data_IF_892194821114
#
_entry.id   IF_892194821114
#
_cell.length_a   1.000
_cell.length_b   1.000
_cell.length_c   1.000
_cell.angle_alpha   90.00
_cell.angle_beta   90.00
_cell.angle_gamma   90.00
#
_symmetry.space_group_name_H-M   'P 1'
#
loop_
_entity.id
_entity.type
_entity.pdbx_description
1 polymer ?
#
# COMPACT_ATOMS: atom_id res chain seq x y z
N UNK A 1 -10.93 -14.84 11.22
CA UNK A 1 -10.04 -14.00 11.77
C UNK A 1 -8.49 -13.74 12.46
N UNK A 2 -8.45 -15.27 12.53
CA UNK A 2 -6.95 -15.56 13.04
C UNK A 2 -6.00 -15.99 11.80
N UNK A 3 -6.56 -16.14 10.77
CA UNK A 3 -5.73 -16.53 9.70
C UNK A 3 -5.36 -14.84 8.94
N UNK A 4 -6.14 -14.05 9.40
CA UNK A 4 -5.64 -12.88 8.66
C UNK A 4 -4.41 -12.00 9.57
N UNK A 5 -5.23 -12.19 11.31
CA UNK A 5 -3.69 -11.54 12.03
C UNK A 5 -2.83 -12.63 12.07
N UNK A 6 -2.39 -13.64 11.09
CA UNK A 6 -1.47 -14.50 10.61
C UNK A 6 -0.96 -13.98 9.88
N UNK A 7 -1.29 -13.49 9.16
CA UNK A 7 -0.96 -12.97 7.86
C UNK A 7 -0.11 -11.63 8.07
N UNK A 8 -1.02 -10.84 8.54
CA UNK A 8 -0.19 -9.69 9.15
C UNK A 8 1.13 -10.06 10.46
N UNK A 9 1.42 -10.96 11.38
CA UNK A 9 2.32 -10.90 12.02
C UNK A 9 3.35 -11.35 10.98
N UNK A 10 3.07 -12.60 9.92
CA UNK A 10 4.56 -12.89 9.24
C UNK A 10 4.49 -11.76 8.21
N UNK A 11 3.84 -10.25 7.41
CA UNK A 11 3.99 -9.88 6.67
C UNK A 11 4.87 -8.71 7.46
N UNK A 12 4.56 -8.91 8.71
CA UNK A 12 5.38 -7.90 9.35
C UNK A 12 4.93 -6.91 10.03
N UNK A 13 5.00 -6.81 11.70
CA UNK A 13 3.67 -6.35 12.37
C UNK A 13 4.64 -5.56 13.46
N UNK A 14 4.50 -4.73 14.54
CA UNK A 14 5.56 -3.58 15.07
C UNK A 14 5.69 -4.52 16.44
N UNK A 15 4.88 -5.32 16.93
CA UNK A 15 4.62 -6.14 18.19
C UNK A 15 5.82 -7.00 18.37
N UNK A 16 6.50 -7.77 16.41
CA UNK A 16 7.56 -9.27 17.15
C UNK A 16 8.40 -8.83 15.59
N UNK A 17 9.39 -9.70 15.83
CA UNK A 17 10.48 -9.25 14.90
C UNK A 17 10.33 -9.91 13.50
N UNK A 18 10.50 -9.70 12.65
CA UNK A 18 9.94 -10.46 10.93
C UNK A 18 10.42 -11.57 10.65
N UNK A 19 10.35 -12.58 9.89
CA UNK A 19 11.35 -13.74 9.31
C UNK A 19 11.42 -13.31 8.26
N UNK A 20 13.13 -13.30 8.14
CA UNK A 20 13.71 -12.65 6.94
C UNK A 20 13.17 -13.18 5.78
N UNK A 21 12.74 -13.01 4.71
CA UNK A 21 12.68 -13.05 3.40
C UNK A 21 10.93 -14.04 3.34
N UNK A 22 10.08 -13.19 4.43
CA UNK A 22 8.92 -13.85 4.38
C UNK A 22 8.63 -12.03 4.46
N UNK A 23 7.53 -11.84 2.94
CA UNK A 23 6.43 -10.70 3.42
C UNK A 23 5.51 -10.51 3.14
N UNK A 24 4.37 -9.47 2.57
CA UNK A 24 3.26 -9.78 1.93
C UNK A 24 2.72 -10.70 1.31
N UNK A 25 3.58 -10.98 0.15
CA UNK A 25 3.39 -12.08 -1.24
C UNK A 25 3.30 -13.14 -0.67
N UNK A 26 4.79 -13.35 0.19
CA UNK A 26 4.59 -14.59 0.65
C UNK A 26 4.02 -15.22 1.56
N UNK A 27 4.03 -14.49 2.78
CA UNK A 27 3.30 -14.46 3.95
C UNK A 27 1.33 -14.95 3.54
N UNK A 28 0.75 -14.22 2.38
CA UNK A 28 -0.37 -15.09 1.92
C UNK A 28 -0.55 -16.28 1.06
N UNK A 29 0.81 -16.58 0.42
CA UNK A 29 0.66 -18.10 -0.23
C UNK A 29 1.26 -19.21 1.02
N UNK A 30 1.67 -18.95 2.14
CA UNK A 30 1.80 -19.95 3.13
C UNK A 30 0.85 -19.89 4.45
N UNK A 31 0.07 -19.11 4.49
CA UNK A 31 -0.99 -18.71 5.13
C UNK A 31 -2.66 -20.11 4.15
N UNK A 32 -2.22 -19.53 3.02
CA UNK A 32 -3.45 -20.00 2.37
C UNK A 32 -2.48 -21.80 2.00
N UNK A 33 -1.48 -22.22 2.36
CA UNK A 33 -1.17 -23.41 2.24
C UNK A 33 -1.31 -24.32 3.66
N UNK A 34 -1.12 -23.40 4.42
CA UNK A 34 -0.68 -24.35 5.97
C UNK A 34 -1.78 -23.39 6.86
N UNK A 35 -2.77 -22.71 6.39
CA UNK A 35 -3.69 -21.95 7.33
C UNK A 35 -3.29 -21.47 8.39
N UNK A 36 -2.47 -21.60 9.64
CA UNK A 36 -2.25 -20.83 10.52
C UNK A 36 -0.31 -20.94 10.81
N UNK A 37 0.26 -19.85 11.82
CA UNK A 37 1.44 -19.50 11.92
C UNK A 37 2.19 -21.07 12.52
N UNK A 38 1.63 -22.13 13.76
CA UNK A 38 1.87 -23.04 13.81
C UNK A 38 2.51 -24.18 13.02
N UNK A 39 1.24 -24.44 12.04
CA UNK A 39 1.55 -25.39 10.82
C UNK A 39 3.20 -24.29 9.74
N UNK A 40 2.67 -23.27 9.77
CA UNK A 40 3.79 -22.75 9.12
C UNK A 40 5.18 -22.72 9.59
N UNK A 41 5.59 -22.78 10.67
CA UNK A 41 6.82 -22.99 11.38
C UNK A 41 7.21 -25.04 11.41
N UNK A 42 6.27 -25.64 11.45
CA UNK A 42 6.55 -26.88 11.11
C UNK A 42 7.18 -27.45 10.02
N UNK A 43 6.42 -26.67 9.02
CA UNK A 43 6.73 -27.30 7.52
C UNK A 43 7.57 -25.96 6.36
N UNK A 44 8.46 -25.35 7.20
CA UNK A 44 9.04 -24.28 6.82
C UNK A 44 10.60 -24.66 6.39
N UNK A 45 11.38 -24.43 5.48
CA UNK A 45 12.48 -24.76 5.22
C UNK A 45 13.44 -23.43 6.25
N UNK A 46 13.83 -24.23 7.51
CA UNK A 46 14.41 -23.41 8.37
C UNK A 46 16.16 -23.08 7.76
N UNK A 47 16.45 -24.11 6.65
CA UNK A 47 17.73 -23.13 6.29
C UNK A 47 17.87 -21.53 5.63
N UNK A 48 16.61 -22.03 4.95
CA UNK A 48 16.17 -20.70 4.18
C UNK A 48 15.67 -19.24 4.81
N UNK A 49 14.57 -19.71 5.47
CA UNK A 49 13.89 -18.65 6.43
C UNK A 49 14.93 -18.52 7.95
N UNK A 50 15.50 -17.53 8.31
CA UNK A 50 15.90 -17.21 9.60
C UNK A 50 14.53 -17.08 10.62
N UNK A 51 14.21 -18.09 11.59
CA UNK A 51 13.22 -17.30 12.36
C UNK A 51 14.08 -17.22 13.59
N UNK A 52 13.72 -15.50 14.28
CA UNK A 52 14.33 -15.57 15.84
C UNK A 52 13.73 -16.81 16.81
N UNK A 53 15.54 -16.58 17.45
CA UNK A 53 15.12 -17.44 18.64
C UNK A 53 13.79 -16.46 19.99
N UNK A 54 13.24 -17.38 20.47
CA UNK A 54 11.40 -16.77 21.05
C UNK A 54 10.65 -15.90 20.94
N UNK A 55 10.43 -16.43 19.45
CA UNK A 55 9.42 -15.69 18.73
C UNK A 55 8.12 -15.60 19.48
N UNK A 56 7.21 -14.56 19.45
CA UNK A 56 6.53 -14.52 20.58
C UNK A 56 5.12 -13.54 19.92
N UNK A 57 4.77 -14.81 18.60
CA UNK A 57 3.61 -14.78 18.30
C UNK A 57 1.90 -14.62 18.80
N UNK A 58 2.43 -15.76 19.40
CA UNK A 58 1.17 -15.64 20.40
C UNK A 58 0.38 -14.87 21.17
N UNK A 59 1.45 -13.98 21.88
CA UNK A 59 1.15 -13.19 22.49
C UNK A 59 0.98 -11.96 21.91
N UNK A 60 1.76 -11.54 20.34
CA UNK A 60 0.61 -10.76 19.73
C UNK A 60 -0.52 -11.12 18.76
N UNK A 61 -0.73 -12.37 18.52
CA UNK A 61 -1.83 -12.84 18.20
C UNK A 61 -3.19 -12.54 19.38
N UNK A 62 -2.70 -12.64 20.35
CA UNK A 62 -3.74 -11.86 21.64
C UNK A 62 -3.98 -10.56 21.96
N UNK A 63 -2.50 -9.64 21.82
CA UNK A 63 -2.80 -8.06 21.46
C UNK A 63 -3.88 -8.15 20.15
N UNK A 64 -3.72 -9.04 19.11
CA UNK A 64 -4.59 -7.89 18.20
C UNK A 64 -6.11 -8.59 17.98
N UNK A 65 -6.28 -9.87 19.02
CA UNK A 65 -7.74 -10.05 19.39
C UNK A 65 -8.61 -9.49 20.23
N UNK A 66 -7.35 -9.26 21.55
CA UNK A 66 -8.30 -8.74 22.49
C UNK A 66 -7.46 -7.50 23.26
N UNK A 67 -7.09 -6.48 21.77
CA UNK A 67 -6.34 -5.00 22.52
C UNK A 67 -7.03 -4.37 23.73
N UNK A 68 -6.29 -3.82 24.35
CA UNK A 68 -6.45 -2.87 25.24
C UNK A 68 -6.96 -1.75 24.94
N UNK A 69 -8.68 -1.84 24.77
CA UNK A 69 -9.34 -1.11 24.38
C UNK A 69 -10.32 0.02 25.72
N UNK A 70 -10.45 1.22 25.79
CA UNK A 70 -11.56 1.70 26.65
C UNK A 70 -12.38 0.93 26.40
N UNK A 71 -13.33 0.34 26.69
CA UNK A 71 -14.60 -1.06 26.50
C UNK A 71 -15.51 0.35 27.30
N UNK A 72 -15.48 1.00 28.35
CA UNK A 72 -16.55 1.92 28.23
C UNK A 72 -17.14 2.42 27.19
N UNK A 73 -18.24 2.32 26.21
CA UNK A 73 -19.57 3.28 26.20
C UNK A 73 -19.79 3.85 26.86
N UNK A 74 -19.22 4.40 27.63
CA UNK A 74 -19.21 5.63 28.24
C UNK A 74 -18.75 7.00 27.30
N UNK A 75 -19.53 7.14 26.19
CA UNK A 75 -19.29 8.03 25.03
C UNK A 75 -19.04 9.24 25.62
N UNK A 76 -17.53 9.03 24.82
CA UNK A 76 -16.84 10.03 24.53
C UNK A 76 -17.57 11.42 24.30
N UNK A 77 -17.92 12.01 24.80
CA UNK A 77 -19.39 13.40 24.53
C UNK A 77 -18.00 14.25 23.68
N UNK A 78 -17.43 14.19 22.48
CA UNK A 78 -16.85 14.56 21.69
C UNK A 78 -17.10 15.87 20.80
N UNK A 79 -17.40 17.12 21.81
CA UNK A 79 -17.70 18.37 21.23
C UNK A 79 -16.44 19.32 21.05
N UNK A 80 -16.52 19.43 19.79
CA UNK A 80 -15.71 20.57 18.67
C UNK A 80 -15.92 22.06 19.41
N UNK A 81 -14.84 22.63 20.61
CA UNK A 81 -15.29 23.97 21.02
C UNK A 81 -14.34 24.69 19.84
N UNK A 82 -14.63 26.08 20.75
CA UNK A 82 -13.79 27.30 19.55
C UNK A 82 -12.25 27.23 20.63
N UNK A 83 -11.56 27.53 19.78
CA UNK A 83 -10.00 27.58 19.77
C UNK A 83 -10.22 29.10 20.63
N UNK A 84 -8.99 28.52 21.68
CA UNK A 84 -8.67 29.96 22.67
C UNK A 84 -7.06 30.55 22.10
N UNK A 85 -7.66 31.51 21.72
CA UNK A 85 -6.43 32.51 20.73
C UNK A 85 -5.44 33.10 21.41
N UNK A 86 -5.30 33.24 22.71
CA UNK A 86 -4.70 34.15 23.58
C UNK A 86 -3.63 32.89 24.44
N UNK A 87 -4.39 31.72 24.70
CA UNK A 87 -3.78 30.60 24.88
C UNK A 87 -2.75 30.16 24.11
N UNK A 88 -3.20 29.58 22.86
CA UNK A 88 -2.68 29.42 21.65
C UNK A 88 -1.56 30.47 20.89
N UNK A 89 -1.70 31.64 21.13
CA UNK A 89 -0.52 32.56 20.73
C UNK A 89 0.64 32.68 21.81
N UNK A 90 0.32 32.57 23.18
CA UNK A 90 0.97 32.39 24.66
C UNK A 90 1.98 31.43 24.17
N UNK A 91 1.62 29.84 24.03
CA UNK A 91 2.18 28.72 23.97
C UNK A 91 2.81 28.65 22.42
N UNK A 92 2.18 29.05 21.79
CA UNK A 92 2.89 28.82 20.53
C UNK A 92 4.01 29.59 20.20
N UNK A 93 4.19 30.81 20.21
CA UNK A 93 4.90 32.17 19.98
C UNK A 93 5.90 32.60 21.13
N UNK A 94 5.47 32.67 22.26
CA UNK A 94 6.09 33.02 23.66
C UNK A 94 7.18 31.44 24.08
N UNK A 95 6.45 30.28 24.30
CA UNK A 95 7.17 29.27 24.61
C UNK A 95 7.71 28.92 23.70
N UNK A 96 7.33 28.38 22.42
CA UNK A 96 7.57 27.36 21.35
C UNK A 96 8.63 28.54 20.41
N UNK A 97 8.21 29.64 20.12
CA UNK A 97 9.00 30.57 19.16
C UNK A 97 8.36 30.53 18.09
N UNK A 98 7.42 30.43 17.69
CA UNK A 98 6.81 30.45 16.03
C UNK A 98 6.42 31.33 15.82
N UNK A 99 6.12 31.96 14.23
CA UNK A 99 6.07 33.30 14.20
C UNK A 99 4.62 33.85 14.23
N UNK A 100 4.57 34.57 15.24
CA UNK A 100 2.87 35.35 15.42
C UNK A 100 2.01 35.49 14.57
N UNK A 101 2.73 36.20 12.95
CA UNK A 101 1.80 36.34 11.79
C UNK A 101 1.16 35.01 11.39
N UNK A 102 1.92 33.65 11.25
CA UNK A 102 1.80 32.38 10.58
C UNK A 102 0.11 31.79 11.69
N UNK A 103 0.56 31.98 13.11
CA UNK A 103 -0.33 31.73 14.13
C UNK A 103 -1.65 31.80 14.13
N UNK A 104 -1.57 33.44 14.17
CA UNK A 104 -2.85 34.32 13.75
C UNK A 104 -3.61 33.87 12.61
N UNK A 105 -2.68 34.08 11.37
CA UNK A 105 -3.99 33.47 10.35
C UNK A 105 -3.97 32.03 10.03
N UNK A 106 -3.75 31.09 10.76
CA UNK A 106 -3.94 30.04 11.20
C UNK A 106 -5.63 30.07 12.17
N UNK A 107 -5.33 30.43 13.19
CA UNK A 107 -6.37 30.81 14.04
C UNK A 107 -7.93 31.08 13.15
N UNK A 108 -7.58 32.24 12.46
CA UNK A 108 -8.11 33.08 11.64
C UNK A 108 -8.89 31.95 10.85
N UNK A 109 -7.88 30.90 10.01
CA UNK A 109 -8.65 29.93 8.90
C UNK A 109 -9.28 28.79 9.96
N UNK A 110 -9.23 28.88 11.03
CA UNK A 110 -10.14 27.12 11.97
C UNK A 110 -11.35 28.26 12.29
N UNK A 111 -10.78 29.24 12.78
CA UNK A 111 -12.20 30.36 12.90
C UNK A 111 -13.39 30.02 11.80
N UNK A 112 -12.77 30.64 10.57
CA UNK A 112 -13.84 30.60 9.29
C UNK A 112 -13.73 29.23 9.19
N UNK A 113 -13.44 28.17 9.18
CA UNK A 113 -13.90 26.48 8.72
C UNK A 113 -14.87 26.10 9.69
N UNK A 114 -14.67 26.14 10.69
CA UNK A 114 -16.03 26.48 12.12
C UNK A 114 -17.55 26.69 11.64
N UNK A 115 -17.53 28.14 10.89
CA UNK A 115 -18.80 28.80 10.73
C UNK A 115 -19.27 28.07 9.17
N UNK A 116 -18.25 28.02 8.26
CA UNK A 116 -18.64 27.74 7.09
C UNK A 116 -19.53 26.04 6.77
N UNK A 117 -19.53 25.26 7.94
CA UNK A 117 -19.80 23.57 7.58
C UNK A 117 -21.44 23.36 8.40
N UNK A 118 -21.98 24.40 8.40
CA UNK A 118 -23.35 23.99 9.01
C UNK A 118 -24.61 23.04 8.05
N UNK A 119 -24.43 23.04 6.65
CA UNK A 119 -25.15 22.44 5.72
C UNK A 119 -23.96 22.44 4.45
N UNK A 120 -23.53 21.07 4.53
CA UNK A 120 -22.89 20.15 3.20
C UNK A 120 -23.62 20.26 1.93
N UNK A 121 -23.78 20.93 1.05
CA UNK A 121 -24.28 20.49 -0.42
C UNK A 121 -24.01 18.97 -0.22
N UNK A 122 -24.86 18.01 -1.33
CA UNK A 122 -24.67 17.18 -1.72
C UNK A 122 -23.06 16.43 -2.64
N UNK A 123 -22.72 17.67 -2.99
CA UNK A 123 -21.61 17.89 -3.99
C UNK A 123 -20.47 17.67 -3.16
N UNK A 124 -20.54 18.05 -1.97
CA UNK A 124 -19.21 17.99 -0.68
C UNK A 124 -19.22 16.16 -0.75
N UNK A 125 -20.19 15.27 -0.93
CA UNK A 125 -20.00 13.86 -0.41
C UNK A 125 -20.08 13.31 -1.82
N UNK A 126 -20.17 13.80 -3.03
CA UNK A 126 -19.94 13.10 -4.30
C UNK A 126 -18.79 13.94 -4.92
N UNK A 127 -17.66 13.25 -5.71
CA UNK A 127 -17.14 14.04 -6.56
C UNK A 127 -17.89 14.15 -7.54
N UNK A 128 -18.07 15.55 -8.18
CA UNK A 128 -18.22 15.38 -9.42
C UNK A 128 -18.14 14.38 -10.54
N UNK A 129 -19.17 13.88 -11.04
CA UNK A 129 -18.52 13.17 -11.95
C UNK A 129 -18.12 14.25 -13.79
N UNK A 130 -16.88 13.71 -13.89
CA UNK A 130 -16.46 14.96 -15.01
C UNK A 130 -17.55 14.18 -15.90
N UNK A 131 -18.50 15.21 -16.94
CA UNK A 131 -19.27 14.78 -18.15
C UNK A 131 -18.42 14.10 -19.02
N UNK A 132 -18.03 12.89 -18.70
CA UNK A 132 -17.83 12.60 -20.39
C UNK A 132 -18.77 13.39 -21.55
N UNK A 133 -18.05 13.57 -22.55
CA UNK A 133 -18.76 13.88 -23.86
C UNK A 133 -19.49 12.76 -24.46
N UNK A 134 -21.02 12.70 -24.72
CA UNK A 134 -21.75 11.54 -25.05
C UNK A 134 -21.01 10.54 -26.58
N UNK A 135 -20.87 9.77 -26.38
CA UNK A 135 -20.12 9.29 -27.43
C UNK A 135 -21.30 8.64 -28.24
N UNK A 136 -21.06 10.12 -29.57
CA UNK A 136 -21.82 9.99 -30.52
C UNK A 136 -22.30 8.51 -31.36
N UNK A 137 -23.89 8.16 -30.97
CA UNK A 137 -24.21 7.01 -31.50
C UNK A 137 -23.22 6.12 -32.57
N UNK A 138 -22.11 4.86 -32.52
CA UNK A 138 -21.84 3.90 -33.14
C UNK A 138 -22.77 2.70 -32.94
N UNK A 139 -22.73 1.96 -34.23
CA UNK A 139 -23.67 0.65 -33.94
C UNK A 139 -22.90 -0.23 -33.26
N UNK A 140 -23.74 -1.05 -32.60
CA UNK A 140 -23.41 -2.20 -32.02
C UNK A 140 -22.72 -3.30 -32.36
N UNK A 141 -21.89 -3.88 -32.63
CA UNK A 141 -21.50 -4.94 -33.02
C UNK A 141 -21.11 -6.12 -31.58
N UNK A 142 -21.69 -6.90 -31.40
CA UNK A 142 -21.92 -8.17 -30.38
C UNK A 142 -20.72 -8.93 -30.71
N UNK A 143 -19.64 -8.82 -29.83
CA UNK A 143 -18.39 -9.57 -29.94
C UNK A 143 -18.48 -10.61 -28.70
N UNK A 144 -19.06 -12.14 -29.20
CA UNK A 144 -19.29 -13.19 -28.75
C UNK A 144 -17.50 -14.02 -28.37
N UNK A 145 -17.05 -14.02 -27.00
CA UNK A 145 -16.32 -14.48 -26.75
C UNK A 145 -16.56 -16.18 -26.56
N UNK A 146 -15.79 -16.89 -27.98
CA UNK A 146 -15.91 -18.01 -27.57
C UNK A 146 -14.91 -18.85 -27.70
N UNK A 147 -15.03 -19.89 -26.29
CA UNK A 147 -13.44 -20.82 -25.99
C UNK A 147 -13.59 -22.08 -26.99
N UNK A 148 -12.60 -22.16 -26.93
CA UNK A 148 -12.87 -23.26 -28.29
C UNK A 148 -12.31 -24.24 -27.35
N UNK A 149 -12.93 -25.82 -26.80
CA UNK A 149 -12.68 -27.28 -26.89
C UNK A 149 -12.11 -28.20 -27.77
N UNK A 150 -11.40 -28.99 -27.53
CA UNK A 150 -11.23 -29.71 -28.29
C UNK A 150 -11.34 -30.70 -29.85
N UNK A 151 -10.37 -30.79 -30.48
CA UNK A 151 -10.01 -32.08 -31.35
C UNK A 151 -11.03 -33.04 -31.72
N UNK A 152 -10.64 -33.22 -33.47
CA UNK A 152 -10.58 -34.34 -33.99
C UNK A 152 -10.17 -34.05 -35.18
N UNK A 153 -9.33 -35.16 -35.89
CA UNK A 153 -8.60 -35.01 -37.23
C UNK A 153 -9.32 -35.10 -38.63
N UNK A 154 -9.25 -34.91 -39.60
CA UNK A 154 -7.80 -35.54 -40.39
C UNK A 154 -7.65 -35.17 -41.82
N UNK A 155 -6.01 -34.57 -42.16
CA UNK A 155 -5.78 -35.22 -43.45
C UNK A 155 -6.56 -34.39 -44.56
N UNK A 156 -5.88 -34.00 -45.63
CA UNK A 156 -4.77 -34.00 -46.15
C UNK A 156 -4.51 -32.79 -47.92
N UNK A 157 -3.34 -32.76 -47.85
CA UNK A 157 -2.62 -32.14 -49.38
C UNK A 157 -2.60 -30.67 -49.45
N UNK A 158 -1.80 -30.12 -49.52
CA UNK A 158 -1.02 -30.05 -50.79
C UNK A 158 -1.39 -29.07 -51.50
N UNK A 159 -0.24 -27.91 -52.09
CA UNK A 159 1.27 -28.14 -52.50
C UNK A 159 1.43 -26.72 -52.36
N UNK A 160 2.68 -26.44 -52.16
CA UNK A 160 3.74 -25.85 -52.70
C UNK A 160 3.86 -24.07 -53.37
N UNK A 161 4.42 -23.25 -53.43
CA UNK A 161 5.45 -22.79 -53.29
C UNK A 161 5.81 -21.12 -53.75
N UNK A 162 6.63 -20.53 -52.91
CA UNK A 162 7.30 -19.25 -53.81
C UNK A 162 7.82 -18.66 -52.47
N UNK A 163 9.08 -18.12 -53.33
CA UNK A 163 10.24 -17.65 -52.24
C UNK A 163 10.10 -16.22 -52.23
N UNK A 164 10.99 -15.83 -51.47
CA UNK A 164 11.82 -14.48 -51.25
C UNK A 164 11.19 -13.43 -51.45
N UNK A 165 11.45 -11.86 -50.91
CA UNK A 165 12.66 -11.61 -50.54
C UNK A 165 12.68 -10.39 -50.08
N UNK A 166 13.67 -9.98 -49.14
CA UNK A 166 13.90 -8.31 -48.55
C UNK A 166 14.25 -7.48 -49.43
N UNK A 167 14.59 -6.22 -48.71
CA UNK A 167 15.68 -5.33 -48.45
C UNK A 167 14.84 -4.41 -47.30
N UNK A 168 15.40 -3.90 -46.32
CA UNK A 168 16.22 -2.83 -45.37
C UNK A 168 15.95 -1.48 -45.64
N UNK A 169 16.27 -0.82 -44.88
CA UNK A 169 16.40 0.94 -44.91
C UNK A 169 15.92 1.64 -43.76
N UNK A 170 16.48 2.25 -42.87
CA UNK A 170 16.45 2.83 -41.85
C UNK A 170 15.60 3.88 -41.70
N UNK A 171 15.39 4.69 -40.44
CA UNK A 171 16.33 5.10 -39.58
C UNK A 171 15.81 5.97 -38.41
N UNK A 172 16.53 5.96 -37.04
CA UNK A 172 17.03 6.49 -36.03
C UNK A 172 15.51 6.74 -35.26
N UNK A 173 15.35 6.79 -34.18
CA UNK A 173 15.44 7.45 -33.03
C UNK A 173 15.23 6.83 -31.55
N UNK A 174 16.26 7.20 -30.36
CA UNK A 174 16.74 6.50 -29.63
C UNK A 174 15.73 7.04 -28.25
N UNK A 175 15.19 6.04 -27.33
CA UNK A 175 15.66 6.81 -25.53
C UNK A 175 16.77 6.24 -24.57
N UNK A 176 17.55 7.13 -24.07
CA UNK A 176 17.72 7.59 -22.82
C UNK A 176 18.04 6.00 -21.80
N UNK A 177 19.38 5.83 -21.31
CA UNK A 177 19.58 4.98 -20.73
C UNK A 177 20.56 5.63 -19.51
N UNK A 178 19.19 5.35 -18.10
CA UNK A 178 20.06 5.94 -17.31
C UNK A 178 20.83 5.09 -15.89
N UNK A 179 22.05 4.82 -16.07
CA UNK A 179 22.88 4.06 -15.29
C UNK A 179 23.22 4.83 -13.69
N UNK A 180 23.23 3.72 -12.56
CA UNK A 180 23.49 3.64 -11.78
C UNK A 180 24.78 3.40 -11.56
N UNK A 181 25.93 3.94 -11.37
CA UNK A 181 27.23 3.24 -10.57
C UNK A 181 27.10 3.12 -9.04
N UNK A 182 27.24 1.88 -8.44
CA UNK A 182 28.20 1.81 -7.23
C UNK A 182 29.70 1.84 -6.96
N UNK A 183 30.41 2.76 -6.57
CA UNK A 183 31.43 1.82 -5.62
C UNK A 183 32.08 3.43 -4.99
N UNK A 184 31.81 3.08 -3.66
CA UNK A 184 33.08 2.61 -2.69
C UNK A 184 33.85 3.40 -2.30
N UNK A 185 34.24 3.92 -1.01
CA UNK A 185 35.40 3.84 -0.34
C UNK A 185 36.22 5.08 0.45
N UNK A 186 37.00 4.55 1.60
CA UNK A 186 38.14 5.44 2.62
C UNK A 186 37.21 6.20 3.64
N UNK A 187 37.25 6.65 4.24
CA UNK A 187 38.69 6.07 5.87
C UNK A 187 38.42 5.93 7.21
N UNK A 188 39.07 5.09 7.99
CA UNK A 188 39.56 5.38 9.37
C UNK A 188 38.63 5.81 10.14
N UNK A 189 38.42 5.50 11.51
CA UNK A 189 39.21 4.69 12.59
C UNK A 189 38.25 5.92 13.79
N UNK A 190 38.14 5.52 14.94
CA UNK A 190 39.01 4.21 16.34
C UNK A 190 38.02 4.72 17.40
N UNK A 191 37.36 3.30 18.20
CA UNK A 191 37.59 3.80 19.53
C UNK A 191 37.14 2.33 19.98
N UNK A 192 38.24 1.44 21.47
CA UNK A 192 38.43 0.63 21.67
C UNK A 192 37.40 0.50 22.96
N UNK A 193 36.86 -0.68 23.31
CA UNK A 193 36.80 -1.49 24.85
C UNK A 193 36.93 -0.78 25.95
N UNK A 194 36.20 -0.80 26.73
CA UNK A 194 36.03 -0.92 28.38
C UNK A 194 34.36 -1.57 28.74
#
# INVERSE_FOLDING_TARGET
MDQFIDLCILSGCDYCETIRGIGGKTALKLIHKHGSIEHILQNINKERYSIPDDWPYEEVRCIFKEPLVCANNKQFEVEWSAPDDEGLVTFLVNENGFSSNRVTKAIEKIKAARNKSSQGGLESLFMPVANTPIPIKRKATRCMLQYPKSTFNSKIFSSQVGTCSRPKGFSSMTPFLLHFKNSELFSRGVCSAI
#
